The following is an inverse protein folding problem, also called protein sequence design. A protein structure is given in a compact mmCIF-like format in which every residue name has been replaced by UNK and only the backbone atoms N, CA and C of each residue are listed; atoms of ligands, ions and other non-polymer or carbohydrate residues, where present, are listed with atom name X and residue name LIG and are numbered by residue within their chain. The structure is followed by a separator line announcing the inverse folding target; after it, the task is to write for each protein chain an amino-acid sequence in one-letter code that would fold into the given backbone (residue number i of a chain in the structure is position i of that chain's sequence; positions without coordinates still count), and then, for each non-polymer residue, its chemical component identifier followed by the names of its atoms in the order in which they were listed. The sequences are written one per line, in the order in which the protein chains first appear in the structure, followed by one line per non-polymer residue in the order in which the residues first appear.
data_IF_216488719187
#
_entry.id   IF_216488719187
#
_cell.length_a   1.000
_cell.length_b   1.000
_cell.length_c   1.000
_cell.angle_alpha   90.00
_cell.angle_beta   90.00
_cell.angle_gamma   90.00
#
_symmetry.space_group_name_H-M   'P 1'
#
loop_
_entity.id
_entity.type
_entity.pdbx_description
1 polymer ?
#
# COMPACT_ATOMS: atom_id res chain seq x y z
N UNK A 1 13.80 -13.59 12.45
CA UNK A 1 14.49 -12.23 12.55
C UNK A 1 14.36 -11.33 11.33
N UNK A 2 13.91 -11.63 10.12
CA UNK A 2 13.86 -10.95 8.85
C UNK A 2 12.20 -10.03 8.68
N UNK A 3 11.43 -11.45 9.73
CA UNK A 3 10.12 -10.63 9.57
C UNK A 3 10.08 -9.46 10.46
N UNK A 4 10.96 -9.17 11.74
CA UNK A 4 11.03 -8.43 12.72
C UNK A 4 11.56 -7.29 11.87
N UNK A 5 12.28 -7.51 10.40
CA UNK A 5 12.87 -6.26 9.87
C UNK A 5 11.86 -5.51 8.84
N UNK A 6 11.02 -5.99 8.53
CA UNK A 6 9.84 -6.22 7.83
C UNK A 6 9.16 -5.15 8.93
N UNK A 7 8.78 -5.28 9.71
CA UNK A 7 7.90 -4.55 10.92
C UNK A 7 8.52 -3.22 11.17
N UNK A 8 9.69 -3.12 11.00
CA UNK A 8 10.38 -2.00 11.71
C UNK A 8 10.57 -1.03 10.72
N UNK A 9 10.28 -1.55 9.29
CA UNK A 9 10.26 -0.48 7.93
C UNK A 9 9.05 0.00 8.13
N UNK A 10 8.21 -0.51 8.92
CA UNK A 10 6.34 0.11 8.51
C UNK A 10 6.72 0.86 9.80
N UNK A 11 7.81 1.13 10.72
CA UNK A 11 7.50 2.38 11.75
C UNK A 11 7.74 3.40 11.63
N UNK A 12 9.26 3.24 10.10
CA UNK A 12 9.85 4.56 9.98
C UNK A 12 8.34 5.27 8.84
N UNK A 13 7.86 6.72 9.46
CA UNK A 13 6.83 7.45 8.38
C UNK A 13 7.68 7.48 7.19
N UNK A 14 6.63 7.49 5.94
CA UNK A 14 6.93 7.44 4.51
C UNK A 14 7.43 8.95 4.34
N UNK A 15 6.83 9.81 4.85
CA UNK A 15 7.33 11.23 5.12
C UNK A 15 8.90 11.55 5.33
N UNK A 16 9.92 11.11 6.18
CA UNK A 16 10.97 11.26 6.73
C UNK A 16 11.64 10.24 5.11
N UNK A 17 11.34 9.30 4.32
CA UNK A 17 12.02 8.79 3.13
C UNK A 17 11.79 9.73 1.94
N UNK A 18 11.45 10.78 2.24
CA UNK A 18 11.08 11.21 0.87
C UNK A 18 12.45 12.04 0.82
N UNK A 19 13.19 12.56 1.05
CA UNK A 19 15.00 13.43 1.31
C UNK A 19 15.16 12.03 0.58
N UNK A 20 16.05 11.25 1.40
CA UNK A 20 16.97 9.76 0.89
C UNK A 20 16.49 9.63 -0.57
N UNK A 21 15.11 9.33 -0.55
CA UNK A 21 14.37 8.98 -2.29
C UNK A 21 14.96 9.63 -3.55
N UNK A 22 14.65 10.95 -2.78
CA UNK A 22 15.22 12.19 -3.80
C UNK A 22 16.77 12.09 -4.08
N UNK A 23 17.46 11.79 -3.13
CA UNK A 23 18.95 11.94 -3.61
C UNK A 23 19.39 10.83 -4.18
N UNK A 24 18.66 9.35 -3.96
CA UNK A 24 19.30 8.22 -4.58
C UNK A 24 18.49 8.26 -6.74
N UNK A 25 17.61 9.27 -6.48
CA UNK A 25 17.21 9.34 -7.94
C UNK A 25 18.49 10.05 -8.33
N UNK A 26 18.80 11.72 -7.83
CA UNK A 26 19.74 12.40 -8.19
C UNK A 26 21.08 11.77 -8.58
N UNK A 27 21.84 10.68 -7.59
CA UNK A 27 22.75 10.27 -7.88
C UNK A 27 22.71 8.96 -8.84
N UNK A 28 21.18 8.52 -8.83
CA UNK A 28 21.28 7.83 -10.01
C UNK A 28 21.20 8.35 -12.03
N UNK A 29 20.91 9.99 -11.14
CA UNK A 29 20.80 10.17 -12.49
C UNK A 29 19.68 9.96 -13.54
N UNK A 30 18.30 9.34 -12.69
CA UNK A 30 16.98 9.31 -12.80
C UNK A 30 15.89 10.52 -12.73
N UNK A 31 16.78 11.76 -13.10
CA UNK A 31 16.11 12.43 -12.90
C UNK A 31 14.81 12.42 -14.51
N UNK A 32 13.97 13.41 -14.41
CA UNK A 32 12.95 13.32 -15.70
C UNK A 32 12.88 12.08 -16.04
N UNK A 33 12.98 10.85 -15.66
CA UNK A 33 12.83 9.44 -15.95
C UNK A 33 11.65 8.14 -15.73
N UNK A 34 10.63 7.89 -16.29
CA UNK A 34 9.95 7.36 -15.60
C UNK A 34 10.17 6.05 -14.30
N UNK A 35 11.27 5.52 -15.19
CA UNK A 35 12.67 4.56 -13.77
C UNK A 35 12.78 5.36 -12.39
N UNK A 36 12.90 6.61 -12.54
CA UNK A 36 12.64 7.33 -10.96
C UNK A 36 11.68 7.39 -10.41
N UNK A 37 10.44 7.61 -11.12
CA UNK A 37 9.22 7.45 -10.58
C UNK A 37 8.49 6.23 -10.45
N UNK A 38 9.08 4.79 -11.02
CA UNK A 38 8.87 3.87 -10.94
C UNK A 38 9.21 3.07 -10.05
N UNK A 39 10.75 3.09 -9.83
CA UNK A 39 11.66 2.51 -8.67
C UNK A 39 11.45 2.39 -7.67
N UNK A 40 11.34 3.69 -7.35
CA UNK A 40 11.52 3.36 -5.41
C UNK A 40 10.35 2.94 -4.83
N UNK A 41 8.65 3.11 -5.64
CA UNK A 41 7.29 2.49 -5.11
C UNK A 41 7.64 1.00 -5.21
N UNK A 42 8.40 0.58 -5.74
CA UNK A 42 8.06 -0.72 -5.95
C UNK A 42 7.97 -1.73 -5.00
N UNK A 43 9.06 -1.05 -4.09
CA UNK A 43 9.07 -1.87 -3.00
C UNK A 43 8.88 -1.42 -1.74
N UNK A 44 7.67 -1.89 -1.56
CA UNK A 44 6.64 -1.65 0.26
C UNK A 44 6.55 -2.97 0.94
N UNK A 45 7.13 -2.60 2.43
CA UNK A 45 7.06 -3.24 3.22
C UNK A 45 6.21 -3.81 3.55
N UNK A 46 4.88 -3.03 3.22
CA UNK A 46 3.08 -3.31 3.54
C UNK A 46 2.86 -4.68 2.83
N UNK A 47 3.31 -4.77 1.62
CA UNK A 47 2.55 -5.91 0.50
C UNK A 47 3.29 -7.31 0.79
N UNK A 48 4.47 -7.23 1.18
CA UNK A 48 5.19 -8.06 2.13
C UNK A 48 5.07 -8.45 3.06
N UNK A 49 4.27 -7.84 4.29
CA UNK A 49 3.54 -8.19 5.48
C UNK A 49 2.28 -8.82 4.83
N UNK A 50 1.68 -7.97 4.31
CA UNK A 50 0.30 -8.46 3.90
C UNK A 50 0.45 -9.95 2.90
N UNK A 51 1.71 -10.69 2.30
CA UNK A 51 1.63 -11.55 1.34
C UNK A 51 2.13 -12.55 2.57
N UNK A 52 2.82 -12.25 3.13
CA UNK A 52 3.30 -13.23 4.70
C UNK A 52 1.61 -13.53 5.75
N UNK A 53 1.02 -12.55 5.38
CA UNK A 53 -0.03 -13.08 6.32
C UNK A 53 -0.63 -13.86 5.77
N UNK A 54 -1.03 -13.67 4.28
CA UNK A 54 -1.59 -14.35 2.98
C UNK A 54 -1.26 -16.16 3.38
N UNK A 55 0.27 -16.21 2.92
CA UNK A 55 0.66 -17.69 3.42
C UNK A 55 0.36 -18.20 4.64
N UNK A 56 0.40 -17.35 6.00
CA UNK A 56 0.17 -18.45 6.79
C UNK A 56 -1.44 -18.20 7.43
N UNK A 57 -2.26 -18.50 6.36
CA UNK A 57 -3.98 -18.50 6.65
C UNK A 57 -3.50 -19.99 5.74
N UNK A 58 -2.68 -20.07 4.80
CA UNK A 58 -3.10 -21.53 3.73
C UNK A 58 -2.47 -22.68 5.09
N UNK A 59 -3.72 -23.54 5.04
CA UNK A 59 -3.75 -24.82 5.78
C UNK A 59 -1.98 -25.74 5.11
N UNK A 60 -1.57 -26.26 6.78
CA UNK A 60 -0.16 -27.05 6.12
C UNK A 60 -0.42 -28.48 5.34
N UNK A 61 -1.71 -29.18 5.68
CA UNK A 61 -2.20 -30.53 4.78
C UNK A 61 -2.07 -29.84 3.66
N UNK A 62 -1.95 -29.08 3.03
CA UNK A 62 -1.93 -28.75 1.57
C UNK A 62 -0.41 -28.93 0.85
N UNK A 63 0.54 -28.33 1.76
CA UNK A 63 1.89 -28.89 1.32
C UNK A 63 2.54 -30.38 1.97
N UNK A 64 1.95 -31.23 3.00
CA UNK A 64 1.93 -32.62 3.28
C UNK A 64 1.32 -33.24 2.14
N UNK A 65 0.36 -33.19 1.35
CA UNK A 65 -0.20 -33.63 0.36
C UNK A 65 0.47 -33.65 -0.79
N UNK A 66 1.52 -32.15 -1.11
CA UNK A 66 2.20 -31.81 -2.33
C UNK A 66 3.55 -32.60 -2.11
N UNK A 67 4.04 -32.75 -0.87
CA UNK A 67 5.08 -33.71 -0.26
C UNK A 67 5.12 -35.16 -0.96
N UNK A 68 3.63 -35.79 -0.43
CA UNK A 68 3.20 -37.05 -0.81
C UNK A 68 3.00 -37.43 -2.33
N UNK A 69 2.70 -36.27 -3.16
CA UNK A 69 2.95 -35.77 -4.40
C UNK A 69 4.04 -36.51 -5.43
N UNK A 70 5.19 -35.92 -4.74
CA UNK A 70 6.89 -36.03 -4.44
C UNK A 70 6.99 -34.91 -5.02
N UNK A 71 6.18 -33.69 -4.99
CA UNK A 71 6.87 -32.31 -5.59
C UNK A 71 7.94 -32.18 -4.30
N UNK A 72 9.11 -31.13 -4.78
CA UNK A 72 9.99 -30.34 -3.72
C UNK A 72 9.59 -29.35 -4.04
N UNK A 73 10.22 -28.49 -3.06
CA UNK A 73 9.98 -27.03 -2.42
C UNK A 73 9.42 -26.13 -2.99
N UNK A 74 10.44 -26.10 -4.48
CA UNK A 74 10.42 -24.67 -5.51
C UNK A 74 8.71 -25.32 -6.17
N UNK A 75 8.69 -26.64 -6.40
CA UNK A 75 7.34 -26.87 -7.11
C UNK A 75 6.19 -27.17 -6.61
N UNK A 76 6.39 -27.19 -5.17
CA UNK A 76 5.52 -26.93 -4.37
C UNK A 76 4.76 -24.71 -4.30
N UNK A 77 5.86 -24.50 -4.32
CA UNK A 77 5.66 -22.96 -4.06
C UNK A 77 5.07 -22.03 -5.43
N UNK A 78 5.15 -23.08 -6.79
CA UNK A 78 5.36 -22.42 -8.13
C UNK A 78 3.69 -23.07 -8.26
N UNK A 79 3.62 -24.12 -7.99
CA UNK A 79 2.48 -24.96 -8.96
C UNK A 79 1.24 -24.73 -7.70
N UNK A 80 1.57 -24.66 -6.87
CA UNK A 80 0.31 -24.78 -5.56
C UNK A 80 0.02 -23.31 -5.20
N UNK A 81 1.67 -22.61 -4.46
CA UNK A 81 1.47 -21.51 -3.25
C UNK A 81 1.05 -20.72 -4.13
N UNK A 82 1.73 -20.62 -5.21
CA UNK A 82 1.73 -19.53 -6.49
C UNK A 82 0.45 -19.05 -7.18
N UNK A 83 -0.66 -20.15 -7.94
CA UNK A 83 -1.65 -20.03 -8.12
C UNK A 83 -2.71 -20.02 -7.19
N UNK A 84 -2.62 -20.13 -5.77
CA UNK A 84 -3.61 -19.76 -4.36
C UNK A 84 -2.99 -18.35 -4.50
N UNK A 85 -1.95 -18.10 -4.31
CA UNK A 85 -1.83 -16.36 -4.37
C UNK A 85 -2.00 -15.32 -4.84
N UNK A 86 -2.61 -16.19 -6.19
CA UNK A 86 -3.10 -15.14 -7.16
C UNK A 86 -4.10 -14.02 -6.62
N UNK A 87 -5.34 -14.30 -6.35
CA UNK A 87 -6.62 -13.77 -5.65
C UNK A 87 -5.77 -12.62 -4.90
N UNK A 88 -4.65 -13.06 -3.85
CA UNK A 88 -4.10 -12.41 -2.85
C UNK A 88 -3.24 -11.18 -3.50
N UNK A 89 -2.55 -11.38 -4.78
CA UNK A 89 -1.53 -10.28 -5.53
C UNK A 89 -2.55 -9.40 -6.09
N UNK A 90 -3.23 -9.96 -6.45
CA UNK A 90 -4.89 -9.00 -7.16
C UNK A 90 -4.46 -7.76 -6.10
N UNK A 91 -5.42 -8.41 -5.01
CA UNK A 91 -5.89 -7.39 -3.99
C UNK A 91 -4.37 -6.24 -3.29
N UNK A 92 -3.46 -6.85 -3.52
CA UNK A 92 -2.15 -5.98 -3.32
C UNK A 92 -2.08 -5.13 -4.75
N UNK A 93 -2.05 -5.37 -5.74
CA UNK A 93 -1.77 -4.37 -6.76
C UNK A 93 -3.03 -3.28 -6.25
N UNK A 94 -3.75 -3.54 -6.53
CA UNK A 94 -5.26 -2.40 -6.24
C UNK A 94 -5.12 -1.63 -5.01
N UNK A 95 -3.84 -2.42 -4.01
CA UNK A 95 -3.94 -1.34 -2.72
C UNK A 95 -2.84 -0.28 -2.89
N UNK A 96 -1.75 -0.79 -3.82
CA UNK A 96 -1.03 -0.35 -4.19
C UNK A 96 -1.24 1.40 -5.11
N UNK A 97 -2.06 0.91 -6.01
CA UNK A 97 -2.87 2.09 -6.64
C UNK A 97 -3.98 2.83 -6.02
N UNK A 98 -4.43 2.12 -5.06
CA UNK A 98 -5.23 3.02 -4.16
C UNK A 98 -4.93 3.52 -3.48
N UNK A 99 -3.78 3.12 -2.35
CA UNK A 99 -3.02 3.89 -1.74
C UNK A 99 -2.28 5.54 -2.14
N UNK A 100 -1.88 5.44 -3.61
CA UNK A 100 -1.56 6.26 -4.49
C UNK A 100 -2.32 7.63 -4.80
N UNK A 101 -3.51 6.74 -4.70
CA UNK A 101 -4.80 7.74 -5.14
C UNK A 101 -5.77 8.55 -4.52
N UNK A 102 -5.62 7.98 -3.05
CA UNK A 102 -6.67 8.72 -2.18
C UNK A 102 -5.60 9.39 -1.13
N UNK A 103 -4.57 9.68 -1.15
CA UNK A 103 -4.02 11.17 -0.47
C UNK A 103 -4.45 12.19 -0.72
N UNK A 104 -4.60 12.26 -2.26
CA UNK A 104 -5.09 13.74 -3.00
C UNK A 104 -6.58 14.18 -2.57
N UNK A 105 -7.29 12.97 -2.18
CA UNK A 105 -8.95 13.65 -2.00
C UNK A 105 -9.31 13.58 -0.46
N UNK A 106 -8.80 12.36 0.46
CA UNK A 106 -9.04 12.35 1.88
C UNK A 106 -8.87 13.58 2.75
N UNK A 107 -7.83 13.97 2.33
CA UNK A 107 -6.80 15.24 3.06
C UNK A 107 -7.79 16.73 2.75
N UNK A 108 -8.44 16.72 1.74
CA UNK A 108 -9.00 17.97 1.05
C UNK A 108 -10.84 17.76 1.80
N UNK A 109 -11.53 16.42 1.95
CA UNK A 109 -12.25 16.60 2.14
C UNK A 109 -12.53 16.83 3.98
N UNK A 110 -11.76 15.84 4.20
CA UNK A 110 -11.91 15.89 6.14
C UNK A 110 -11.92 17.00 7.01
N UNK A 111 -11.78 18.38 6.05
CA UNK A 111 -11.83 19.82 6.95
C UNK A 111 -13.55 19.76 7.30
N UNK A 112 -14.13 19.16 6.46
CA UNK A 112 -16.10 19.74 6.25
C UNK A 112 -16.46 18.68 6.55
N UNK A 113 -16.29 17.32 7.01
CA UNK A 113 -17.08 16.28 7.97
C UNK A 113 -17.21 16.33 9.61
N UNK A 114 -16.47 17.29 10.33
CA UNK A 114 -17.16 17.66 11.37
C UNK A 114 -17.62 18.64 11.59
N UNK A 115 -19.33 18.92 12.02
CA UNK A 115 -20.11 19.83 12.01
C UNK A 115 -19.57 20.73 13.07
N UNK A 116 -18.82 20.80 13.67
CA UNK A 116 -18.02 21.66 14.89
C UNK A 116 -17.04 22.59 14.43
N UNK A 117 -16.68 22.23 13.60
CA UNK A 117 -15.60 22.86 12.47
C UNK A 117 -15.93 24.37 11.69
N UNK A 118 -17.27 24.01 11.60
CA UNK A 118 -17.96 25.42 10.99
C UNK A 118 -17.78 26.23 11.09
N UNK A 119 -16.78 27.37 10.43
CA UNK A 119 -16.39 28.90 11.22
C UNK A 119 -17.84 29.53 10.80
N UNK A 120 -18.38 30.30 12.12
CA UNK A 120 -19.50 31.40 11.99
C UNK A 120 -19.92 31.81 10.77
N UNK A 121 -18.81 32.21 9.28
CA UNK A 121 -19.19 33.19 8.38
C UNK A 121 -19.32 32.54 7.17
N UNK A 122 -19.20 30.98 7.43
CA UNK A 122 -19.43 29.69 6.26
C UNK A 122 -20.80 29.69 6.69
N UNK A 123 -21.93 29.38 7.59
CA UNK A 123 -23.19 29.56 8.12
C UNK A 123 -23.71 30.82 7.70
N UNK A 124 -23.52 32.17 7.89
CA UNK A 124 -23.48 32.95 7.01
C UNK A 124 -23.78 33.46 5.40
N UNK A 125 -22.76 32.73 4.79
CA UNK A 125 -22.59 32.83 3.57
C UNK A 125 -23.67 31.91 2.76
N UNK A 126 -24.07 30.76 3.64
CA UNK A 126 -25.03 29.62 2.60
C UNK A 126 -26.67 30.55 3.50
N UNK A 127 -26.49 31.04 4.35
CA UNK A 127 -27.72 31.97 4.67
C UNK A 127 -28.30 33.50 3.96
N UNK A 128 -27.08 33.71 3.72
CA UNK A 128 -27.01 34.76 2.40
C UNK A 128 -27.42 34.47 1.02
N UNK A 129 -26.68 32.98 0.29
CA UNK A 129 -27.07 32.72 -1.13
C UNK A 129 -28.41 32.01 -0.69
N UNK A 130 -29.01 31.17 0.07
CA UNK A 130 -30.32 31.01 0.21
C UNK A 130 -31.08 32.29 0.58
N UNK A 131 -31.05 33.36 0.92
CA UNK A 131 -31.78 34.70 0.82
C UNK A 131 -31.80 35.55 -0.36
N UNK A 132 -30.44 34.90 -1.44
CA UNK A 132 -30.77 35.29 -2.81
C UNK A 132 -31.46 34.42 -4.41
N UNK A 133 -32.71 34.13 -3.57
CA UNK A 133 -33.70 33.33 -4.81
C UNK A 133 -35.11 33.50 -3.94
#
# INVERSE_FOLDING_TARGET
MVFFLVIGMMMVPYQVMIIPIFSMIVDLKWLNSYQGLIVPFLFQSFLVFLMRQFFMTVPRELEEAAEVDGLNKIGIFTRIMLPLSKGAICTQIIFSFTGLNLKSETNAFLPYADSDQIPSWGVAYARLCMKRV
#
